data_IF_956005674961
#
_entry.id   IF_956005674961
#
_cell.length_a   1.000
_cell.length_b   1.000
_cell.length_c   1.000
_cell.angle_alpha   90.00
_cell.angle_beta   90.00
_cell.angle_gamma   90.00
#
_symmetry.space_group_name_H-M   'P 1'
#
loop_
_entity.id
_entity.type
_entity.pdbx_description
1 polymer ?
#
# COMPACT_ATOMS: atom_id res chain seq x y z
N UNK A 1 10.78 19.32 8.61
CA UNK A 1 10.25 18.21 8.09
C UNK A 1 11.03 18.06 6.40
N UNK A 2 11.67 16.87 6.72
CA UNK A 2 11.98 16.29 5.71
C UNK A 2 11.59 15.21 4.79
N UNK A 3 10.95 15.83 3.36
CA UNK A 3 10.34 15.23 2.65
C UNK A 3 11.08 14.33 1.73
N UNK A 4 10.87 12.93 1.50
CA UNK A 4 11.35 11.83 0.88
C UNK A 4 10.25 11.42 0.00
N UNK A 5 10.12 11.32 -0.77
CA UNK A 5 9.25 10.71 -2.10
C UNK A 5 7.67 10.61 -1.43
N UNK A 6 7.37 11.77 -0.74
CA UNK A 6 5.63 11.20 -0.27
C UNK A 6 5.38 11.04 0.76
N UNK A 7 6.67 10.13 1.10
CA UNK A 7 6.42 9.75 2.56
C UNK A 7 6.73 10.79 3.43
N UNK A 8 6.45 10.58 4.57
CA UNK A 8 6.15 11.73 6.02
C UNK A 8 6.31 10.84 7.24
N UNK A 9 8.04 11.39 7.64
CA UNK A 9 7.72 10.44 9.26
C UNK A 9 7.97 12.07 10.43
N UNK A 10 7.42 11.59 11.04
CA UNK A 10 6.89 12.32 12.19
C UNK A 10 7.75 11.49 13.78
N UNK A 11 8.06 12.23 14.40
CA UNK A 11 8.50 11.66 15.59
C UNK A 11 7.68 12.04 16.67
N UNK A 12 6.97 11.51 18.04
CA UNK A 12 6.79 12.33 19.12
C UNK A 12 7.66 11.33 19.90
N UNK A 13 8.16 12.27 20.94
CA UNK A 13 8.96 12.17 22.10
C UNK A 13 8.86 11.88 22.72
N UNK A 14 7.19 11.88 23.25
CA UNK A 14 6.51 11.93 24.59
C UNK A 14 6.31 10.60 25.04
N UNK A 15 5.35 9.90 23.13
CA UNK A 15 5.15 8.85 23.06
C UNK A 15 6.08 7.98 22.94
N UNK A 16 7.29 8.01 22.40
CA UNK A 16 8.28 7.37 21.68
C UNK A 16 8.02 6.82 20.62
N UNK A 17 7.39 7.41 19.71
CA UNK A 17 6.33 6.45 18.78
C UNK A 17 7.31 7.58 17.14
N UNK A 18 7.37 6.75 16.15
CA UNK A 18 7.60 7.33 14.65
C UNK A 18 6.46 7.10 14.06
N UNK A 19 5.60 8.22 13.86
CA UNK A 19 4.98 7.93 12.83
C UNK A 19 5.34 8.29 11.54
N UNK A 20 4.85 6.90 10.42
CA UNK A 20 5.28 6.98 8.94
C UNK A 20 4.23 6.76 8.02
N UNK A 21 3.97 8.39 7.45
CA UNK A 21 2.26 8.57 6.79
C UNK A 21 2.54 8.62 4.99
N UNK A 22 1.92 7.60 4.23
CA UNK A 22 2.51 7.41 3.26
C UNK A 22 1.50 8.48 2.61
N UNK A 23 1.18 9.65 2.50
CA UNK A 23 0.76 10.62 2.28
C UNK A 23 -0.94 10.79 1.38
N UNK A 24 -1.10 9.11 2.31
CA UNK A 24 -2.69 9.11 1.22
C UNK A 24 -3.65 10.16 1.31
N UNK A 25 -3.71 10.68 2.54
CA UNK A 25 -5.20 11.83 2.69
C UNK A 25 -6.25 11.47 2.81
N UNK A 26 -6.14 9.80 2.58
CA UNK A 26 -7.64 9.27 3.46
C UNK A 26 -7.26 9.09 5.43
N UNK A 27 -8.18 9.46 5.79
CA UNK A 27 -8.89 8.86 6.92
C UNK A 27 -8.47 7.64 7.68
N UNK A 28 -7.58 7.26 8.87
CA UNK A 28 -7.18 5.74 9.11
C UNK A 28 -7.62 5.57 10.31
N UNK A 29 -7.99 4.18 10.55
CA UNK A 29 -7.51 3.50 11.57
C UNK A 29 -6.62 2.76 11.94
N UNK A 30 -6.53 2.23 13.35
CA UNK A 30 -4.80 1.97 13.72
C UNK A 30 -5.38 0.06 14.24
N UNK A 31 -4.37 -0.25 14.01
CA UNK A 31 -4.17 -1.82 14.04
C UNK A 31 -3.14 -2.23 14.53
N UNK A 32 -3.16 -2.96 15.81
CA UNK A 32 -1.55 -3.34 16.39
C UNK A 32 -0.83 -4.64 15.83
N UNK A 33 0.23 -4.90 15.35
CA UNK A 33 0.26 -5.84 14.59
C UNK A 33 1.57 -6.66 15.31
N UNK A 34 2.02 -6.04 16.26
CA UNK A 34 2.96 -6.11 17.51
C UNK A 34 3.12 -5.11 18.61
N UNK A 35 3.96 -5.41 19.64
CA UNK A 35 4.21 -4.55 20.35
C UNK A 35 5.48 -3.28 19.98
N UNK A 36 6.36 -3.93 18.71
CA UNK A 36 7.10 -2.15 18.13
C UNK A 36 6.10 -1.77 16.96
N UNK A 37 5.01 -2.45 16.32
CA UNK A 37 4.57 -2.28 15.05
C UNK A 37 2.69 -1.58 15.09
N UNK A 38 2.45 -0.71 14.95
CA UNK A 38 1.19 -0.60 14.65
C UNK A 38 0.88 0.12 13.25
N UNK A 39 -0.04 -0.53 12.49
CA UNK A 39 -0.46 -0.67 11.38
C UNK A 39 -1.59 1.21 11.03
N UNK A 40 -1.43 1.51 10.18
CA UNK A 40 -2.83 2.14 9.68
C UNK A 40 -3.29 1.93 8.54
N UNK A 41 -4.75 1.76 8.51
CA UNK A 41 -5.85 1.39 7.16
C UNK A 41 -6.65 2.73 6.95
N UNK A 42 -6.59 2.75 5.89
CA UNK A 42 -7.86 4.10 5.12
C UNK A 42 -9.32 2.79 5.47
N UNK A 43 -9.98 3.98 5.79
CA UNK A 43 -11.66 3.49 6.29
C UNK A 43 -12.39 2.95 4.84
N UNK A 44 -12.25 3.67 3.67
CA UNK A 44 -12.72 3.15 2.76
C UNK A 44 -12.23 2.31 1.33
N UNK A 45 -10.88 2.46 1.64
CA UNK A 45 -10.02 1.61 0.58
C UNK A 45 -9.52 0.28 1.22
N UNK A 46 -9.33 0.54 2.59
CA UNK A 46 -8.72 -0.99 3.69
C UNK A 46 -7.39 -1.05 3.09
N UNK A 47 -6.67 -0.11 2.40
CA UNK A 47 -5.71 0.21 2.45
C UNK A 47 -4.19 0.41 2.96
N UNK A 48 -3.28 0.48 3.18
CA UNK A 48 -2.11 0.59 3.93
C UNK A 48 -2.63 2.24 3.75
N UNK A 49 -2.60 3.00 4.93
CA UNK A 49 -2.12 4.94 4.61
C UNK A 49 -0.80 5.20 5.84
N UNK A 50 -0.18 3.95 6.18
CA UNK A 50 0.39 4.31 7.22
C UNK A 50 1.23 3.64 8.43
N UNK A 51 2.03 3.69 9.27
CA UNK A 51 2.26 3.11 10.22
C UNK A 51 3.03 3.48 11.06
N UNK A 52 2.95 3.19 12.69
CA UNK A 52 3.76 3.88 13.51
C UNK A 52 5.01 2.66 13.92
N UNK A 53 5.87 3.09 14.33
CA UNK A 53 7.22 2.12 15.26
C UNK A 53 7.19 2.83 16.73
N UNK A 54 6.69 1.91 17.16
CA UNK A 54 6.91 1.68 18.53
C UNK A 54 8.09 1.55 19.39
N UNK A 55 8.56 2.53 20.72
CA UNK A 55 9.47 2.06 21.25
C UNK A 55 11.41 2.56 20.79
N UNK A 56 10.99 3.46 19.99
CA UNK A 56 11.83 3.60 19.00
C UNK A 56 13.26 4.31 19.76
N UNK A 57 13.64 4.56 20.98
CA UNK A 57 14.60 5.03 21.80
C UNK A 57 15.52 3.56 22.14
N UNK A 58 14.63 2.23 21.91
CA UNK A 58 15.46 0.97 22.28
C UNK A 58 16.37 0.68 21.32
N UNK A 59 15.89 0.84 19.90
CA UNK A 59 16.04 0.46 18.66
C UNK A 59 16.62 1.29 17.45
N UNK A 60 16.69 2.27 18.26
CA UNK A 60 17.27 4.03 17.39
C UNK A 60 16.48 4.25 16.30
N UNK A 61 16.43 6.07 16.59
CA UNK A 61 15.77 6.54 15.38
C UNK A 61 16.32 6.68 14.29
N UNK A 62 17.64 7.06 14.22
CA UNK A 62 18.24 7.30 12.89
C UNK A 62 18.51 5.66 11.96
N UNK A 63 18.40 4.19 13.10
CA UNK A 63 18.75 3.31 12.45
C UNK A 63 17.73 2.78 11.83
N UNK A 64 16.74 2.93 12.39
CA UNK A 64 14.96 2.78 11.83
C UNK A 64 14.30 3.27 10.78
N UNK A 65 14.81 4.90 10.61
CA UNK A 65 14.60 5.84 9.43
C UNK A 65 15.65 5.57 8.28
N UNK A 66 17.05 5.28 8.80
CA UNK A 66 17.89 4.67 7.76
C UNK A 66 17.42 3.10 7.16
N UNK A 67 16.93 2.28 7.63
CA UNK A 67 16.67 0.94 7.22
C UNK A 67 14.81 1.33 6.23
N UNK A 68 14.32 1.87 6.87
CA UNK A 68 12.63 2.52 6.45
C UNK A 68 12.99 3.21 4.79
N UNK A 69 14.14 3.87 4.84
CA UNK A 69 13.83 4.82 3.24
C UNK A 69 14.80 4.01 2.48
N UNK A 70 15.43 2.93 2.91
CA UNK A 70 16.09 1.98 1.98
C UNK A 70 15.13 0.67 1.27
N UNK A 71 14.73 0.50 2.53
CA UNK A 71 13.42 -0.63 2.38
C UNK A 71 12.63 -0.54 1.53
N UNK A 72 11.40 0.42 1.93
CA UNK A 72 10.12 0.88 1.52
C UNK A 72 9.91 1.43 -0.01
N UNK A 73 10.97 1.87 -1.00
CA UNK A 73 11.36 2.01 -2.36
C UNK A 73 11.19 1.04 -3.39
N UNK A 74 11.67 -0.25 -2.50
CA UNK A 74 12.18 -1.70 -2.96
C UNK A 74 10.47 -2.51 -2.97
N UNK A 75 10.14 -2.55 -1.74
CA UNK A 75 8.42 -2.98 -1.66
C UNK A 75 7.66 -2.41 -2.50
N UNK A 76 7.27 -0.92 -2.37
CA UNK A 76 6.45 -0.20 -3.72
C UNK A 76 6.79 -0.94 -4.38
N UNK A 77 7.77 -0.59 -5.48
CA UNK A 77 8.46 -1.21 -6.85
C UNK A 77 7.73 -2.72 -6.98
N UNK A 78 8.13 -3.19 -5.75
CA UNK A 78 7.38 -4.85 -6.39
C UNK A 78 5.88 -4.92 -5.76
N UNK A 79 5.47 -4.39 -5.83
CA UNK A 79 4.33 -4.17 -5.30
C UNK A 79 3.24 -3.63 -7.14
N UNK A 80 3.99 -2.68 -7.41
CA UNK A 80 3.14 -2.02 -8.68
C UNK A 80 3.22 -2.76 -9.57
N UNK A 81 4.39 -3.53 -9.71
CA UNK A 81 4.66 -4.87 -10.65
C UNK A 81 4.06 -6.03 -10.72
N UNK A 82 3.61 -6.15 -9.34
CA UNK A 82 2.37 -6.96 -9.04
C UNK A 82 1.07 -6.81 -9.41
N UNK A 83 0.98 -5.36 -8.94
CA UNK A 83 -0.55 -4.84 -9.77
C UNK A 83 -1.11 -4.56 -11.20
N UNK A 84 0.15 -4.26 -11.62
CA UNK A 84 0.52 -4.11 -13.13
C UNK A 84 0.37 -5.61 -13.69
N UNK A 85 0.51 -6.76 -13.44
CA UNK A 85 0.47 -7.98 -13.67
C UNK A 85 -1.09 -8.38 -13.65
N UNK A 86 -1.23 -8.11 -12.40
CA UNK A 86 -2.68 -8.32 -11.67
C UNK A 86 -4.21 -7.58 -12.66
N UNK A 87 -3.68 -6.18 -13.21
CA UNK A 87 -4.42 -5.70 -14.04
C UNK A 87 -4.72 -6.15 -15.27
N UNK A 88 -3.30 -6.92 -16.05
CA UNK A 88 -3.17 -7.03 -17.11
C UNK A 88 -3.79 -8.62 -17.62
N UNK A 89 -3.85 -9.01 -16.33
CA UNK A 89 -4.81 -10.48 -16.78
C UNK A 89 -5.94 -10.59 -16.66
N UNK A 90 -6.56 -9.64 -15.64
CA UNK A 90 -8.37 -8.97 -15.78
C UNK A 90 -8.60 -8.68 -17.03
N UNK A 91 -7.64 -7.49 -17.48
CA UNK A 91 -8.02 -6.81 -19.28
C UNK A 91 -8.12 -7.96 -19.76
N UNK A 92 -7.11 -9.41 -19.85
CA UNK A 92 -7.17 -10.53 -21.09
C UNK A 92 -8.51 -11.39 -20.56
N UNK A 93 -8.94 -11.38 -19.49
CA UNK A 93 -9.95 -11.86 -18.91
C UNK A 93 -11.51 -11.31 -19.80
N UNK A 94 -11.13 -10.02 -19.35
CA UNK A 94 -12.41 -9.21 -20.09
C UNK A 94 -12.64 -9.52 -21.33
N UNK A 95 -11.25 -9.03 -22.05
CA UNK A 95 -11.39 -9.64 -23.62
C UNK A 95 -11.85 -10.76 -23.83
N UNK A 96 -11.30 -11.64 -23.17
CA UNK A 96 -12.41 -13.31 -23.59
C UNK A 96 -13.94 -13.25 -23.46
N UNK A 97 -14.00 -12.47 -22.28
CA UNK A 97 -15.40 -12.52 -22.25
C UNK A 97 -16.34 -12.27 -22.98
N UNK A 98 -15.77 -10.82 -23.38
CA UNK A 98 -16.72 -9.93 -24.44
C UNK A 98 -16.37 -11.08 -25.80
N UNK A 99 -15.15 -11.26 -26.24
CA UNK A 99 -15.14 -11.60 -27.40
C UNK A 99 -16.35 -12.88 -27.29
N UNK A 100 -16.22 -13.99 -26.59
CA UNK A 100 -17.26 -15.27 -26.57
C UNK A 100 -18.48 -14.67 -26.29
N UNK A 101 -18.64 -13.65 -25.75
CA UNK A 101 -20.21 -12.98 -25.70
C UNK A 101 -20.75 -12.71 -27.63
N UNK A 102 -20.04 -12.10 -28.08
CA UNK A 102 -20.04 -11.19 -29.27
C UNK A 102 -20.35 -12.17 -30.22
N UNK A 103 -19.28 -13.67 -30.42
CA UNK A 103 -19.14 -14.91 -31.02
C UNK A 103 -21.22 -15.63 -30.73
N UNK A 104 -21.26 -16.21 -29.40
CA UNK A 104 -22.80 -16.51 -29.56
C UNK A 104 -24.10 -15.75 -29.89
N UNK A 105 -23.59 -14.29 -29.84
CA UNK A 105 -24.79 -13.51 -30.58
C UNK A 105 -24.86 -13.53 -32.42
N UNK A 106 -23.64 -14.22 -33.19
CA UNK A 106 -23.42 -14.10 -34.10
C UNK A 106 -24.59 -15.88 -34.13
N UNK A 107 -24.39 -16.70 -33.68
CA UNK A 107 -25.07 -17.87 -34.17
C UNK A 107 -26.52 -18.08 -33.30
N UNK A 108 -27.00 -16.78 -32.63
CA UNK A 108 -28.33 -16.95 -32.72
C UNK A 108 -29.13 -15.83 -33.62
N UNK A 109 -28.12 -15.10 -34.71
CA UNK A 109 -28.58 -14.34 -35.35
C UNK A 109 -28.71 -14.87 -36.82
N UNK A 110 -27.72 -15.96 -36.53
CA UNK A 110 -27.92 -17.08 -38.06
C UNK A 110 -28.86 -18.24 -37.91
N UNK A 111 -29.64 -18.94 -36.82
CA UNK A 111 -30.74 -19.39 -36.61
C UNK A 111 -32.17 -19.08 -36.90
#
# INVERSE_FOLDING_TARGET
MRKANGLKFDFDAAADVLQVSFGTGEPSFSEEINDLLVMEYGIYSGAPTGFQVLHVREIGLDAVAARLKRSLPRVRNREAQILSKLAAGRGALLRRAVRALAEKREDLVAA
#
